data_IF_518518886232
#
_entry.id   IF_518518886232
#
_cell.length_a   1.000
_cell.length_b   1.000
_cell.length_c   1.000
_cell.angle_alpha   90.00
_cell.angle_beta   90.00
_cell.angle_gamma   90.00
#
_symmetry.space_group_name_H-M   'P 1'
#
loop_
_entity.id
_entity.type
_entity.pdbx_description
1 polymer ?
#
# COMPACT_ATOMS: atom_id res chain seq x y z
N UNK A 1 82.92 -11.25 -50.51
CA UNK A 1 82.87 -11.47 -49.02
C UNK A 1 83.00 -10.53 -48.15
N UNK A 2 82.09 -9.61 -48.52
CA UNK A 2 82.22 -7.73 -48.79
C UNK A 2 80.90 -6.92 -48.22
N UNK A 3 81.23 -5.70 -47.46
CA UNK A 3 80.58 -4.66 -47.73
C UNK A 3 79.56 -4.71 -49.07
N UNK A 4 78.91 -4.51 -48.26
CA UNK A 4 77.30 -3.51 -49.46
C UNK A 4 77.02 -2.41 -48.72
N UNK A 5 77.39 -1.34 -49.15
CA UNK A 5 77.01 0.21 -48.72
C UNK A 5 76.31 0.38 -50.43
N UNK A 6 75.17 0.85 -50.29
CA UNK A 6 74.69 1.98 -51.38
C UNK A 6 73.96 2.99 -50.94
N UNK A 7 74.23 4.08 -50.07
CA UNK A 7 74.16 4.85 -51.39
C UNK A 7 73.25 6.38 -51.05
N UNK A 8 73.25 7.60 -50.76
CA UNK A 8 73.61 8.88 -51.80
C UNK A 8 72.70 8.78 -52.55
N UNK A 9 72.10 9.79 -52.93
CA UNK A 9 72.66 11.00 -53.35
C UNK A 9 71.12 11.96 -53.46
N UNK A 10 71.42 13.59 -53.42
CA UNK A 10 70.98 14.16 -54.22
C UNK A 10 69.64 14.57 -54.39
N UNK A 11 69.43 15.89 -54.14
CA UNK A 11 67.96 16.62 -55.16
C UNK A 11 68.27 17.04 -56.09
N UNK A 12 66.41 16.91 -56.78
CA UNK A 12 66.24 18.43 -57.70
C UNK A 12 65.55 18.73 -57.70
N UNK A 13 65.19 20.36 -57.84
CA UNK A 13 64.09 21.46 -58.09
C UNK A 13 63.71 21.15 -58.91
N UNK A 14 62.78 22.35 -59.37
CA UNK A 14 61.39 22.58 -59.84
C UNK A 14 60.30 21.62 -59.95
N UNK A 15 58.80 22.65 -60.53
CA UNK A 15 58.53 23.58 -61.16
C UNK A 15 56.94 23.24 -60.81
N UNK A 16 56.43 24.75 -60.81
CA UNK A 16 55.40 24.86 -61.31
C UNK A 16 53.71 23.70 -61.26
N UNK A 17 52.77 24.05 -61.28
CA UNK A 17 51.23 23.83 -62.18
C UNK A 17 49.98 23.97 -61.46
N UNK A 18 49.49 24.80 -61.51
CA UNK A 18 48.11 24.66 -60.92
C UNK A 18 47.33 23.35 -61.74
N UNK A 19 46.30 22.77 -60.88
CA UNK A 19 45.53 21.70 -61.07
C UNK A 19 44.87 21.16 -60.02
N UNK A 20 43.31 22.12 -60.37
CA UNK A 20 41.99 21.69 -59.43
C UNK A 20 41.78 20.35 -59.85
N UNK A 21 40.79 19.73 -58.95
CA UNK A 21 40.00 18.76 -58.58
C UNK A 21 40.48 17.62 -58.15
N UNK A 22 40.22 17.37 -57.16
CA UNK A 22 39.72 16.11 -56.74
C UNK A 22 38.98 15.79 -55.16
N UNK A 23 37.77 15.41 -55.18
CA UNK A 23 36.82 15.36 -53.93
C UNK A 23 37.36 14.41 -52.76
N UNK A 24 38.48 15.53 -51.06
CA UNK A 24 37.96 14.42 -50.24
C UNK A 24 36.98 14.33 -49.32
N UNK A 25 36.15 13.20 -48.98
CA UNK A 25 35.23 12.58 -48.21
C UNK A 25 35.79 12.46 -46.97
N UNK A 26 35.69 13.53 -46.23
CA UNK A 26 36.12 13.31 -44.54
C UNK A 26 34.64 13.29 -43.87
N UNK A 27 34.50 12.38 -43.73
CA UNK A 27 33.47 11.34 -42.94
C UNK A 27 33.79 12.06 -41.88
N UNK A 28 33.39 13.13 -40.83
CA UNK A 28 34.19 13.37 -39.77
C UNK A 28 32.37 12.93 -38.74
N UNK A 29 33.04 12.60 -37.56
CA UNK A 29 31.95 11.89 -36.47
C UNK A 29 31.51 13.10 -35.73
N UNK A 30 30.27 14.08 -36.25
CA UNK A 30 29.82 14.91 -35.26
C UNK A 30 28.21 15.05 -36.16
N UNK A 31 27.24 14.23 -34.94
CA UNK A 31 25.68 15.12 -34.89
C UNK A 31 24.81 14.00 -34.31
N UNK A 32 25.27 12.87 -34.05
CA UNK A 32 24.02 11.91 -33.11
C UNK A 32 23.79 12.73 -32.17
N UNK A 33 24.18 13.08 -31.56
CA UNK A 33 24.02 13.78 -30.16
C UNK A 33 22.54 15.14 -29.85
N UNK A 34 22.47 15.51 -30.75
CA UNK A 34 21.77 16.82 -30.47
C UNK A 34 20.22 16.92 -31.49
N UNK A 35 19.31 15.79 -31.34
CA UNK A 35 17.84 15.83 -31.24
C UNK A 35 17.15 15.25 -30.46
N UNK A 36 17.48 15.38 -29.10
CA UNK A 36 16.25 15.00 -28.34
C UNK A 36 15.11 15.78 -28.56
N UNK A 37 13.55 15.17 -29.29
CA UNK A 37 12.79 16.18 -29.54
C UNK A 37 12.17 17.23 -28.05
N UNK A 38 11.64 18.41 -27.94
CA UNK A 38 11.60 18.80 -26.65
C UNK A 38 10.28 18.24 -26.06
N UNK A 39 9.61 17.43 -26.47
CA UNK A 39 8.77 16.60 -26.25
C UNK A 39 9.23 15.28 -25.23
N UNK A 40 9.95 14.21 -25.99
CA UNK A 40 10.99 13.66 -25.41
C UNK A 40 11.80 14.30 -23.94
N UNK A 41 12.30 14.97 -24.12
CA UNK A 41 12.77 15.99 -23.35
C UNK A 41 12.16 16.23 -21.91
N UNK A 42 10.88 16.78 -22.28
CA UNK A 42 9.62 17.04 -21.13
C UNK A 42 9.15 15.68 -20.75
N UNK A 43 9.00 14.71 -21.27
CA UNK A 43 8.49 13.29 -20.61
C UNK A 43 9.69 13.01 -19.94
N UNK A 44 11.09 12.88 -20.35
CA UNK A 44 11.85 12.15 -19.83
C UNK A 44 11.69 13.22 -18.46
N UNK A 45 12.04 14.94 -18.43
CA UNK A 45 11.88 15.31 -17.29
C UNK A 45 10.67 14.95 -16.24
N UNK A 46 9.94 14.47 -16.78
CA UNK A 46 7.91 14.71 -16.24
C UNK A 46 8.69 13.35 -15.37
N UNK A 47 9.24 11.95 -16.00
CA UNK A 47 9.40 10.98 -15.22
C UNK A 47 10.36 11.17 -14.27
N UNK A 48 11.51 11.90 -14.45
CA UNK A 48 12.84 12.10 -13.99
C UNK A 48 12.34 12.99 -12.20
N UNK A 49 11.19 14.05 -12.68
CA UNK A 49 10.89 14.81 -11.20
C UNK A 49 9.83 13.88 -10.68
N UNK A 50 8.98 12.84 -11.81
CA UNK A 50 7.85 12.34 -10.63
C UNK A 50 8.31 11.69 -9.37
N UNK A 51 8.27 11.55 -8.25
CA UNK A 51 8.40 10.68 -7.10
C UNK A 51 8.14 8.82 -7.79
N UNK A 52 9.53 8.01 -7.35
CA UNK A 52 9.39 7.03 -8.03
C UNK A 52 7.97 6.34 -7.48
N UNK A 53 7.17 6.07 -8.72
CA UNK A 53 5.52 5.05 -8.51
C UNK A 53 5.74 4.37 -7.24
N UNK A 54 7.18 3.67 -6.92
CA UNK A 54 7.02 2.87 -5.75
C UNK A 54 6.87 3.82 -4.20
N UNK A 55 7.52 4.96 -4.00
CA UNK A 55 6.98 5.54 -3.14
C UNK A 55 5.35 5.74 -2.75
N UNK A 56 4.65 5.63 -4.16
CA UNK A 56 3.48 5.94 -3.45
C UNK A 56 2.85 4.76 -3.27
N UNK A 57 3.14 3.11 -4.23
CA UNK A 57 2.93 1.96 -4.13
C UNK A 57 3.00 1.61 -2.64
N UNK A 58 4.44 2.14 -1.40
CA UNK A 58 4.12 1.61 -0.81
C UNK A 58 2.85 2.72 0.52
N UNK A 59 2.97 4.17 -0.22
CA UNK A 59 2.16 4.70 1.43
C UNK A 59 0.71 4.21 0.99
N UNK A 60 0.04 3.51 -0.28
CA UNK A 60 -1.35 3.45 -0.28
C UNK A 60 -1.21 1.60 0.43
N UNK A 61 -0.35 1.04 0.33
CA UNK A 61 -0.34 -0.34 0.77
C UNK A 61 0.02 -0.01 2.71
N UNK A 62 0.54 0.92 2.88
CA UNK A 62 0.98 1.40 4.46
C UNK A 62 -0.60 1.81 4.76
N UNK A 63 -1.38 2.73 4.01
CA UNK A 63 -2.74 3.13 4.37
C UNK A 63 -3.51 2.16 4.51
N UNK A 64 -3.46 0.93 3.35
CA UNK A 64 -4.99 -0.15 3.86
C UNK A 64 -4.60 -0.97 4.87
N UNK A 65 -3.33 -0.99 5.82
CA UNK A 65 -3.29 -1.63 7.10
C UNK A 65 -2.91 -0.29 8.22
N UNK A 66 -3.40 0.23 7.97
CA UNK A 66 -3.38 1.73 8.75
C UNK A 66 -4.05 1.81 9.95
N UNK A 67 -3.88 2.33 11.02
CA UNK A 67 -4.68 2.18 11.90
C UNK A 67 -6.25 3.25 11.96
N UNK A 68 -6.19 4.18 10.77
CA UNK A 68 -7.12 4.97 10.26
C UNK A 68 -8.25 4.25 9.15
N UNK A 69 -7.95 3.05 8.41
CA UNK A 69 -8.63 2.82 7.60
C UNK A 69 -9.16 1.66 8.09
N UNK A 70 -8.38 0.45 8.99
CA UNK A 70 -9.08 -0.78 9.32
C UNK A 70 -10.04 -0.81 10.07
N UNK A 71 -10.45 0.44 11.07
CA UNK A 71 -11.46 0.15 12.21
C UNK A 71 -12.68 0.47 11.24
N UNK A 72 -12.69 1.36 10.09
CA UNK A 72 -13.74 1.14 8.98
C UNK A 72 -13.90 0.23 7.65
N UNK A 73 -12.67 -0.17 7.68
CA UNK A 73 -12.67 -0.96 6.31
C UNK A 73 -12.92 -2.74 6.87
N UNK A 74 -14.03 -2.66 7.00
CA UNK A 74 -14.47 -4.80 6.78
C UNK A 74 -13.84 -5.51 6.12
N UNK A 75 -13.52 -5.16 4.61
CA UNK A 75 -13.08 -6.51 3.88
C UNK A 75 -11.73 -6.47 3.44
N UNK A 76 -10.39 -4.87 4.31
CA UNK A 76 -9.55 -5.79 4.74
C UNK A 76 -9.33 -5.80 6.00
N UNK A 77 -9.53 -5.58 7.13
CA UNK A 77 -10.09 -6.63 8.39
C UNK A 77 -10.67 -7.88 8.14
N UNK A 78 -11.04 -8.36 6.89
CA UNK A 78 -11.45 -10.23 6.78
C UNK A 78 -10.31 -10.69 5.96
N UNK A 79 -9.78 -9.89 5.35
CA UNK A 79 -8.44 -10.61 4.79
C UNK A 79 -7.17 -10.81 5.61
N UNK A 80 -6.85 -9.79 6.93
CA UNK A 80 -5.95 -9.90 7.76
C UNK A 80 -6.71 -11.30 8.42
N UNK A 81 -7.51 -11.43 9.12
CA UNK A 81 -8.10 -12.56 9.81
C UNK A 81 -8.32 -13.61 9.38
N UNK A 82 -8.66 -14.29 7.92
CA UNK A 82 -8.04 -14.98 7.66
C UNK A 82 -6.89 -16.19 7.88
N UNK A 83 -6.01 -15.17 8.30
CA UNK A 83 -4.77 -15.87 8.39
C UNK A 83 -4.62 -15.67 10.03
N UNK A 84 -3.87 -16.68 10.79
CA UNK A 84 -3.80 -16.29 12.11
C UNK A 84 -2.90 -15.49 12.43
N UNK A 85 -1.92 -15.55 11.38
CA UNK A 85 -0.85 -14.54 11.51
C UNK A 85 -0.76 -13.30 10.98
N UNK A 86 -2.00 -12.67 10.56
CA UNK A 86 -2.15 -11.98 9.98
C UNK A 86 -1.63 -11.18 8.24
N UNK A 87 -1.41 -12.56 7.59
CA UNK A 87 -0.73 -12.25 6.23
C UNK A 87 -1.94 -11.91 5.21
N UNK A 88 -1.50 -11.12 4.70
CA UNK A 88 -2.26 -11.20 3.42
C UNK A 88 -1.34 -11.19 1.73
N UNK A 89 -1.80 -12.08 1.16
CA UNK A 89 -1.28 -11.91 -0.17
C UNK A 89 -1.33 -10.88 -0.74
N UNK A 90 -0.21 -10.60 -1.61
CA UNK A 90 0.16 -9.53 -1.99
C UNK A 90 -0.69 -9.08 -3.34
N UNK A 91 -0.46 -10.57 -3.87
CA UNK A 91 -1.36 -10.20 -5.01
C UNK A 91 -2.77 -10.00 -5.10
N UNK A 92 -3.98 -9.88 -3.99
CA UNK A 92 -5.37 -9.53 -3.51
C UNK A 92 -4.53 -7.80 -3.26
N UNK A 93 -3.60 -7.67 -2.92
CA UNK A 93 -3.46 -6.12 -2.42
C UNK A 93 -2.88 -5.32 -3.88
N UNK A 94 -2.39 -5.91 -4.73
CA UNK A 94 -2.02 -5.60 -6.11
C UNK A 94 -2.99 -5.14 -7.20
N UNK A 95 -4.25 -6.17 -6.86
CA UNK A 95 -6.11 -6.25 -7.08
C UNK A 95 -6.90 -5.28 -7.35
N UNK A 96 -6.03 -4.20 -5.97
CA UNK A 96 -7.06 -2.86 -5.79
C UNK A 96 -7.09 -1.71 -6.83
N UNK A 97 -8.37 -1.40 -6.72
CA UNK A 97 -8.74 -0.53 -7.78
C UNK A 97 -7.08 0.63 -7.75
N UNK A 98 -7.00 1.60 -6.32
CA UNK A 98 -5.97 2.16 -6.37
C UNK A 98 -4.71 1.67 -7.05
N UNK A 99 -4.49 0.69 -6.63
CA UNK A 99 -3.12 -0.16 -6.60
C UNK A 99 -2.91 -0.47 -7.89
N UNK A 100 -3.47 -1.18 -8.50
CA UNK A 100 -3.92 -0.99 -10.50
C UNK A 100 -3.97 -0.18 -11.04
N UNK A 101 -4.19 0.93 -10.49
CA UNK A 101 -4.73 2.66 -11.28
C UNK A 101 -2.66 3.13 -11.30
N UNK A 102 -2.22 2.57 -10.13
CA UNK A 102 -0.72 3.13 -9.93
C UNK A 102 0.12 2.38 -10.57
N UNK A 103 -0.05 0.91 -10.75
CA UNK A 103 1.17 -0.01 -11.14
C UNK A 103 0.45 -1.55 -11.54
N UNK A 104 1.16 -1.77 -12.53
CA UNK A 104 0.67 -3.24 -12.58
C UNK A 104 1.98 -4.14 -12.41
N UNK A 105 3.00 -3.70 -12.13
CA UNK A 105 4.82 -4.63 -11.90
C UNK A 105 4.50 -4.92 -10.63
N UNK A 106 4.15 -6.16 -10.38
CA UNK A 106 4.53 -6.88 -9.52
C UNK A 106 5.72 -6.90 -8.51
N UNK A 107 6.42 -7.01 -9.14
CA UNK A 107 7.92 -7.03 -8.51
C UNK A 107 8.14 -5.51 -7.97
N UNK A 108 7.90 -4.38 -8.49
CA UNK A 108 7.87 -3.64 -7.93
C UNK A 108 7.28 -3.02 -6.61
N UNK A 109 5.91 -3.30 -6.43
CA UNK A 109 5.11 -3.40 -5.58
C UNK A 109 5.82 -4.30 -3.70
N UNK A 110 6.68 -6.03 -4.86
CA UNK A 110 6.85 -6.36 -3.63
C UNK A 110 8.47 -5.70 -2.70
N UNK A 111 9.56 -4.71 -4.29
CA UNK A 111 10.06 -4.16 -3.29
C UNK A 111 9.77 -3.00 -2.41
N UNK A 112 8.59 -2.21 -2.96
CA UNK A 112 8.24 -1.50 -2.57
C UNK A 112 7.71 -1.74 -0.87
N UNK A 113 7.04 -3.06 -0.72
CA UNK A 113 6.81 -3.10 0.38
C UNK A 113 8.05 -3.41 1.35
N UNK A 114 9.13 -3.84 0.98
CA UNK A 114 10.47 -4.49 1.64
C UNK A 114 10.86 -3.41 2.42
N UNK A 115 10.82 -2.03 2.15
CA UNK A 115 11.33 -0.70 2.37
C UNK A 115 10.32 -0.46 3.80
N UNK A 116 8.99 -0.89 3.67
CA UNK A 116 8.35 -0.12 4.79
C UNK A 116 8.73 -0.63 6.53
N UNK A 117 8.46 0.53 7.30
CA UNK A 117 9.01 0.37 8.85
C UNK A 117 7.64 -0.31 9.05
N UNK A 118 6.30 0.04 8.86
CA UNK A 118 4.89 -0.58 9.42
C UNK A 118 4.39 -1.78 8.99
N UNK A 119 4.79 -2.20 7.60
CA UNK A 119 4.83 -3.90 7.04
C UNK A 119 5.78 -4.40 7.02
N UNK A 120 5.55 -5.90 6.93
CA UNK A 120 6.56 -6.80 6.66
C UNK A 120 6.02 -7.91 5.89
N UNK A 121 7.09 -8.31 5.03
CA UNK A 121 6.59 -9.32 3.93
C UNK A 121 7.42 -10.61 4.32
N UNK A 122 6.66 -11.33 3.96
CA UNK A 122 6.90 -12.61 4.38
C UNK A 122 8.17 -13.44 3.39
N UNK A 123 9.05 -14.56 3.54
CA UNK A 123 9.97 -14.82 3.04
C UNK A 123 10.06 -15.22 1.69
N UNK A 124 8.83 -16.08 1.40
CA UNK A 124 8.45 -16.38 -0.05
C UNK A 124 8.35 -14.86 -1.17
N UNK A 125 8.13 -13.56 -0.33
CA UNK A 125 7.82 -12.35 -1.09
C UNK A 125 6.37 -12.52 -1.41
N UNK A 126 5.57 -13.31 -0.84
CA UNK A 126 3.63 -13.48 -1.88
C UNK A 126 3.16 -12.63 -0.54
N UNK A 127 3.28 -12.79 0.44
CA UNK A 127 2.46 -11.69 1.57
C UNK A 127 3.14 -10.95 2.21
N UNK A 128 2.19 -9.97 2.62
CA UNK A 128 2.57 -8.71 3.66
C UNK A 128 1.56 -8.80 5.04
N UNK A 129 2.29 -8.29 6.28
CA UNK A 129 1.63 -8.25 6.95
C UNK A 129 2.22 -7.12 8.05
N UNK A 130 1.19 -6.28 9.01
CA UNK A 130 1.38 -5.20 9.55
C UNK A 130 2.71 -5.70 10.98
N UNK A 131 3.57 -4.54 11.19
CA UNK A 131 4.69 -4.98 11.81
C UNK A 131 4.55 -5.22 13.36
N UNK A 132 3.26 -4.17 13.35
CA UNK A 132 2.72 -4.08 14.76
C UNK A 132 1.54 -4.91 14.88
N UNK A 133 0.91 -6.02 15.03
CA UNK A 133 -0.44 -6.18 14.59
C UNK A 133 -1.43 -5.56 15.31
N UNK A 134 -2.23 -5.67 14.75
CA UNK A 134 -4.03 -4.79 15.47
C UNK A 134 -3.90 -5.69 16.90
N UNK A 135 -4.41 -4.53 17.64
CA UNK A 135 -5.06 -5.71 18.95
C UNK A 135 -6.43 -5.21 18.21
N UNK A 136 -6.78 -6.66 17.81
CA UNK A 136 -8.14 -7.10 17.67
C UNK A 136 -7.93 -7.40 19.02
N UNK A 137 -8.96 -6.74 19.72
CA UNK A 137 -10.13 -6.73 20.69
C UNK A 137 -10.61 -7.56 19.46
N UNK A 138 -10.68 -8.75 19.66
CA UNK A 138 -11.43 -10.00 18.68
C UNK A 138 -13.18 -9.32 18.81
N UNK A 139 -13.60 -9.07 17.91
CA UNK A 139 -15.23 -8.17 18.05
C UNK A 139 -15.68 -9.83 18.48
N UNK A 140 -15.32 -9.78 20.04
CA UNK A 140 -15.83 -10.44 20.69
C UNK A 140 -17.28 -10.33 20.86
N UNK A 141 -18.09 -11.45 20.46
CA UNK A 141 -19.81 -11.67 20.16
C UNK A 141 -19.77 -10.36 21.49
N UNK A 142 -21.27 -9.72 21.23
CA UNK A 142 -21.48 -8.71 22.61
C UNK A 142 -21.58 -9.49 23.39
N UNK A 143 -22.47 -10.53 23.29
CA UNK A 143 -23.25 -11.49 24.11
C UNK A 143 -22.05 -11.92 25.37
N UNK A 144 -20.52 -12.34 24.82
CA UNK A 144 -20.29 -12.80 25.49
C UNK A 144 -19.75 -11.83 27.04
N UNK A 145 -20.10 -10.23 26.81
CA UNK A 145 -19.81 -9.53 27.56
C UNK A 145 -20.90 -8.50 27.94
N UNK A 146 -22.68 -9.19 27.32
CA UNK A 146 -23.86 -8.53 27.95
C UNK A 146 -24.55 -9.42 28.71
N UNK A 147 -24.22 -9.32 30.43
CA UNK A 147 -25.51 -10.06 31.37
C UNK A 147 -26.53 -9.41 31.43
N UNK A 148 -27.54 -10.37 31.54
CA UNK A 148 -28.82 -9.81 31.85
C UNK A 148 -29.03 -9.86 33.15
N UNK A 149 -29.46 -8.78 33.93
CA UNK A 149 -29.78 -8.73 35.67
C UNK A 149 -31.06 -8.57 35.53
N UNK A 150 -31.90 -9.48 36.32
CA UNK A 150 -33.34 -9.23 36.80
C UNK A 150 -33.35 -8.47 38.44
N UNK A 151 -34.67 -8.53 39.07
CA UNK A 151 -34.60 -8.40 40.53
C UNK A 151 -33.92 -7.22 40.56
N UNK A 152 -34.07 -5.75 39.56
CA UNK A 152 -33.46 -4.82 39.60
C UNK A 152 -34.02 -3.58 41.10
N UNK A 153 -32.79 -3.10 41.90
CA UNK A 153 -33.55 -2.41 42.79
C UNK A 153 -34.48 -1.22 42.46
N UNK A 154 -35.22 -1.14 43.12
CA UNK A 154 -36.41 -0.04 43.17
C UNK A 154 -36.12 0.89 42.35
N UNK A 155 -35.32 1.85 42.87
CA UNK A 155 -34.06 2.76 42.07
C UNK A 155 -33.25 2.16 40.91
N UNK A 156 -33.66 1.96 39.78
CA UNK A 156 -32.88 1.19 38.28
C UNK A 156 -32.53 2.49 37.43
N UNK A 157 -32.15 3.76 37.77
CA UNK A 157 -31.55 4.59 37.14
C UNK A 157 -30.20 4.15 36.74
N UNK A 158 -29.99 4.62 35.72
CA UNK A 158 -28.56 4.47 34.62
C UNK A 158 -27.55 4.64 35.62
N UNK A 159 -28.17 5.84 36.40
CA UNK A 159 -26.85 6.43 37.55
C UNK A 159 -26.50 5.15 38.86
N UNK A 160 -27.84 4.78 39.06
CA UNK A 160 -27.57 3.50 40.20
C UNK A 160 -27.00 2.30 40.15
N UNK A 161 -27.43 2.01 38.29
CA UNK A 161 -26.90 0.49 38.00
C UNK A 161 -25.27 0.85 37.54
N UNK A 162 -24.79 1.74 37.01
CA UNK A 162 -23.57 2.25 37.12
C UNK A 162 -22.56 2.11 38.07
N UNK A 163 -23.48 2.41 39.23
CA UNK A 163 -23.00 2.60 40.93
C UNK A 163 -22.38 1.39 41.15
N UNK A 164 -23.51 0.30 41.08
CA UNK A 164 -23.28 -0.94 41.65
C UNK A 164 -22.06 -1.88 40.53
N UNK A 165 -22.39 -1.71 39.52
CA UNK A 165 -22.00 -2.77 38.74
C UNK A 165 -20.44 -2.03 38.14
N UNK A 166 -20.52 -0.53 38.34
CA UNK A 166 -19.15 0.02 37.92
C UNK A 166 -17.73 -0.73 38.79
N UNK A 167 -18.02 -0.80 40.03
CA UNK A 167 -16.84 -1.46 41.02
C UNK A 167 -16.53 -2.62 40.47
N UNK A 168 -17.15 -3.54 39.99
CA UNK A 168 -16.83 -4.63 38.86
C UNK A 168 -16.22 -5.15 37.93
N UNK A 169 -16.75 -3.42 37.25
CA UNK A 169 -15.51 -3.20 35.94
C UNK A 169 -16.56 -2.15 34.98
N UNK A 170 -15.31 -2.08 34.01
CA UNK A 170 -16.30 -0.93 32.92
C UNK A 170 -17.18 -1.51 32.23
N UNK A 171 -18.48 -0.37 32.44
CA UNK A 171 -19.43 -0.74 31.97
C UNK A 171 -19.86 0.03 30.60
N UNK A 172 -20.16 -0.36 29.23
CA UNK A 172 -19.94 0.02 28.11
C UNK A 172 -21.46 0.66 27.42
N UNK A 173 -22.11 -0.08 27.90
CA UNK A 173 -23.56 0.28 27.42
C UNK A 173 -24.66 -0.28 28.44
N UNK A 174 -25.67 0.46 29.08
CA UNK A 174 -27.04 0.26 29.47
C UNK A 174 -28.61 -0.15 28.78
N UNK A 175 -29.06 -0.83 28.86
CA UNK A 175 -30.54 -0.82 27.84
C UNK A 175 -31.19 -1.50 29.20
N UNK A 176 -31.85 -0.75 30.19
CA UNK A 176 -33.14 -1.14 30.73
C UNK A 176 -34.71 -1.49 29.82
N UNK A 177 -35.38 -2.62 30.05
CA UNK A 177 -36.38 -3.52 29.36
C UNK A 177 -37.51 -2.97 30.53
N UNK A 178 -38.68 -1.91 30.21
CA UNK A 178 -39.32 -2.27 30.93
C UNK A 178 -40.71 -2.68 30.27
N UNK A 179 -41.26 -3.80 30.64
CA UNK A 179 -42.09 -5.01 30.02
C UNK A 179 -43.79 -4.19 30.00
N UNK A 180 -43.72 -3.21 30.83
CA UNK A 180 -44.90 -2.18 30.94
C UNK A 180 -44.77 -1.06 30.34
N UNK A 181 -44.05 -0.75 29.30
CA UNK A 181 -43.93 0.82 28.57
C UNK A 181 -44.75 0.75 27.10
N UNK A 182 -45.73 1.31 27.37
CA UNK A 182 -46.06 1.40 26.02
C UNK A 182 -45.16 2.18 25.25
N UNK A 183 -45.02 1.58 23.79
CA UNK A 183 -44.37 1.98 22.88
C UNK A 183 -45.10 3.12 22.35
N UNK A 184 -43.74 4.37 22.45
CA UNK A 184 -43.61 4.98 21.65
C UNK A 184 -43.10 4.93 20.42
N UNK A 185 -42.83 4.85 19.14
CA UNK A 185 -42.12 4.78 18.23
C UNK A 185 -41.38 5.58 17.96
N UNK A 186 -39.73 6.07 18.34
CA UNK A 186 -39.24 6.84 17.49
C UNK A 186 -38.15 5.77 17.25
N UNK A 187 -38.30 5.70 15.55
CA UNK A 187 -37.36 4.88 14.02
C UNK A 187 -36.72 5.56 14.55
N UNK A 188 -35.20 4.57 15.04
CA UNK A 188 -33.94 4.56 14.84
C UNK A 188 -33.71 2.88 14.58
N UNK A 189 -33.24 2.80 13.30
CA UNK A 189 -32.74 1.42 12.61
C UNK A 189 -31.55 1.04 13.57
N UNK A 190 -31.89 -0.21 14.38
CA UNK A 190 -30.90 -1.38 13.63
C UNK A 190 -31.76 -2.48 14.49
N UNK A 191 -32.44 -3.65 13.48
CA UNK A 191 -32.58 -5.27 13.30
C UNK A 191 -33.01 -5.72 14.83
N UNK A 192 -33.66 -5.82 15.66
CA UNK A 192 -34.41 -6.36 16.77
C UNK A 192 -33.93 -7.93 16.58
N UNK A 193 -33.02 -8.36 17.52
CA UNK A 193 -32.64 -9.42 17.46
C UNK A 193 -33.32 -10.16 17.69
N UNK A 194 -34.78 -10.81 17.32
CA UNK A 194 -35.72 -11.86 18.07
C UNK A 194 -34.92 -13.12 18.82
N UNK A 195 -35.04 -13.07 20.10
CA UNK A 195 -34.96 -14.23 20.92
C UNK A 195 -35.74 -14.94 21.47
N UNK A 196 -36.05 -15.90 20.23
CA UNK A 196 -37.23 -16.86 20.81
C UNK A 196 -36.77 -17.43 21.81
N UNK A 197 -37.72 -17.59 22.83
CA UNK A 197 -38.01 -18.43 23.71
C UNK A 197 -38.31 -19.79 23.35
N UNK A 198 -37.78 -20.83 23.17
CA UNK A 198 -38.24 -21.97 23.02
C UNK A 198 -37.41 -23.10 24.86
N UNK A 199 -38.70 -23.15 25.27
CA UNK A 199 -38.71 -23.64 26.66
C UNK A 199 -39.18 -25.17 25.91
N UNK A 200 -38.06 -25.74 26.85
CA UNK A 200 -38.08 -27.57 26.74
C UNK A 200 -38.52 -27.86 27.64
N UNK A 201 -40.13 -28.62 28.32
CA UNK A 201 -40.26 -29.54 29.26
C UNK A 201 -39.64 -30.80 29.21
#
# INVERSE_FOLDING_TARGET
PSDDDIDRDHGHENEDDHGQEDQVQNHEISSAVDVLTDDLKKKIIKQASAPPKYIFSLSLAEYYFSDENLPTDNYMVGLIKRNKEGFVPISVISSFRKMKRLTRNYPSIVAALKESSLLVVSSDGKKVKRRNPLQFIEVRDPKLFTVLVENLPEDHSVENIKRIFGEVGRIKKISVRDPHAVEETKKTGRADILISSKVWN
#
